data_IF_178325005053
#
_entry.id   IF_178325005053
#
_cell.length_a   1.000
_cell.length_b   1.000
_cell.length_c   1.000
_cell.angle_alpha   90.00
_cell.angle_beta   90.00
_cell.angle_gamma   90.00
#
_symmetry.space_group_name_H-M   'P 1'
#
loop_
_entity.id
_entity.type
_entity.pdbx_description
1 polymer ?
#
# COMPACT_ATOMS: atom_id res chain seq x y z
N UNK A 1 9.21 0.08 -18.03
CA UNK A 1 8.47 -0.38 -17.05
C UNK A 1 8.60 0.33 -16.19
N UNK A 2 7.07 1.16 -16.09
CA UNK A 2 7.25 2.60 -14.78
C UNK A 2 7.27 1.37 -13.32
N UNK A 3 8.50 1.62 -12.55
CA UNK A 3 8.29 1.18 -11.53
C UNK A 3 8.09 2.10 -9.97
N UNK A 4 7.49 1.83 -9.05
CA UNK A 4 7.01 2.91 -7.69
C UNK A 4 7.63 1.47 -6.56
N UNK A 5 8.02 2.76 -5.56
CA UNK A 5 8.24 2.65 -4.43
C UNK A 5 7.69 2.91 -3.35
N UNK A 6 6.89 2.51 -2.36
CA UNK A 6 6.44 3.21 -1.41
C UNK A 6 6.72 3.02 0.24
N UNK A 7 6.91 3.70 0.63
CA UNK A 7 7.38 3.81 2.01
C UNK A 7 6.41 4.50 3.05
N UNK A 8 6.54 4.28 4.60
CA UNK A 8 5.53 4.68 5.46
C UNK A 8 5.14 5.85 5.57
N UNK A 9 5.86 7.17 4.64
CA UNK A 9 5.69 8.48 4.22
C UNK A 9 4.47 8.67 3.51
N UNK A 10 3.97 7.58 2.39
CA UNK A 10 3.19 7.40 1.54
C UNK A 10 1.56 7.84 2.43
N UNK A 11 1.82 6.70 3.37
CA UNK A 11 0.53 5.91 4.22
C UNK A 11 0.25 7.05 5.35
N UNK A 12 0.98 7.67 5.24
CA UNK A 12 1.38 8.78 6.55
C UNK A 12 0.53 10.73 5.22
N UNK A 13 0.73 10.69 4.15
CA UNK A 13 0.55 11.31 3.32
C UNK A 13 -1.39 11.16 2.73
N UNK A 14 -1.81 10.18 2.88
CA UNK A 14 -2.86 9.46 2.64
C UNK A 14 -3.63 10.00 3.92
N UNK A 15 -3.08 9.57 5.07
CA UNK A 15 -3.63 10.10 6.39
C UNK A 15 -2.98 10.23 7.48
N UNK A 16 -3.05 11.50 8.62
CA UNK A 16 -2.51 11.62 9.84
C UNK A 16 -2.75 11.04 10.48
N UNK A 17 -3.43 9.79 10.33
CA UNK A 17 -3.40 8.66 11.44
C UNK A 17 -2.36 7.34 11.73
N UNK A 18 -1.92 7.44 10.55
CA UNK A 18 -0.80 6.37 10.14
C UNK A 18 0.65 6.51 10.42
N UNK A 19 1.19 6.17 11.21
CA UNK A 19 2.63 5.87 12.26
C UNK A 19 3.56 6.12 11.61
N UNK A 20 4.63 7.30 11.22
CA UNK A 20 5.72 6.98 10.98
C UNK A 20 6.98 6.15 11.86
N UNK A 21 8.26 5.33 11.44
CA UNK A 21 8.58 4.49 11.95
C UNK A 21 9.49 5.29 13.55
N UNK A 22 9.66 6.10 13.52
CA UNK A 22 10.10 6.95 14.53
C UNK A 22 9.10 7.06 15.76
N UNK A 23 7.51 7.08 15.47
CA UNK A 23 6.53 6.83 16.43
C UNK A 23 5.90 5.53 16.87
N UNK A 24 6.67 4.59 15.75
CA UNK A 24 5.86 3.17 16.08
C UNK A 24 6.90 2.49 17.61
N UNK A 25 8.01 3.04 17.89
CA UNK A 25 8.84 2.95 18.83
C UNK A 25 7.99 2.92 20.32
N UNK A 26 7.61 4.15 20.46
CA UNK A 26 6.45 4.85 21.85
C UNK A 26 5.52 4.08 21.90
N UNK A 27 4.43 3.55 20.92
CA UNK A 27 3.34 2.99 20.95
C UNK A 27 3.58 1.64 21.16
N UNK A 28 4.40 1.04 20.54
CA UNK A 28 4.94 -0.32 20.64
C UNK A 28 4.99 -0.55 22.59
N UNK A 29 5.66 0.09 23.40
CA UNK A 29 6.35 0.16 24.46
C UNK A 29 4.52 0.32 25.22
N UNK A 30 4.01 1.28 24.76
CA UNK A 30 3.12 1.76 25.67
C UNK A 30 2.01 0.11 25.37
N UNK A 31 1.77 -0.16 24.17
CA UNK A 31 0.69 -1.31 23.69
C UNK A 31 1.47 -2.39 25.04
N UNK A 32 2.25 -2.86 25.00
CA UNK A 32 2.89 -3.59 25.98
C UNK A 32 3.25 -3.40 27.23
N UNK A 33 2.94 -2.35 28.24
CA UNK A 33 3.09 -1.96 29.01
C UNK A 33 4.76 -1.71 29.21
N UNK A 34 5.47 -1.38 28.47
CA UNK A 34 7.16 -1.22 28.78
C UNK A 34 6.92 -0.19 29.43
N UNK A 35 8.19 0.15 30.15
CA UNK A 35 8.96 1.20 30.15
C UNK A 35 9.48 1.84 28.71
N UNK A 36 9.21 3.10 29.01
CA UNK A 36 10.27 4.64 28.22
C UNK A 36 11.60 4.14 27.53
N UNK A 37 12.12 3.56 28.95
CA UNK A 37 13.62 3.65 29.19
C UNK A 37 14.21 2.32 28.43
N UNK A 38 13.25 1.53 27.85
CA UNK A 38 13.35 0.18 27.48
C UNK A 38 14.04 0.44 25.83
N UNK A 39 14.54 1.40 25.50
CA UNK A 39 14.44 1.65 23.71
C UNK A 39 16.44 2.20 24.48
N UNK A 40 16.11 2.97 25.21
CA UNK A 40 17.65 3.81 25.93
C UNK A 40 18.90 2.47 25.45
N UNK A 41 19.43 2.18 25.73
CA UNK A 41 20.59 0.69 25.17
C UNK A 41 20.41 1.20 23.55
N UNK A 42 19.71 1.05 22.81
CA UNK A 42 19.08 0.99 21.49
C UNK A 42 18.86 2.90 20.69
N UNK A 43 19.33 3.53 21.63
CA UNK A 43 19.65 5.03 21.53
C UNK A 43 17.84 5.62 20.87
N UNK A 44 16.94 5.05 21.19
CA UNK A 44 15.35 5.22 20.67
C UNK A 44 15.12 4.51 19.78
N UNK A 45 15.82 3.52 19.02
CA UNK A 45 15.43 2.73 18.11
C UNK A 45 14.81 1.27 18.09
N UNK A 46 13.69 1.38 17.76
CA UNK A 46 12.51 -0.08 17.85
C UNK A 46 12.85 -0.78 17.31
N UNK A 47 13.69 -0.86 16.21
CA UNK A 47 13.82 -1.80 15.40
C UNK A 47 15.53 -2.21 15.81
N UNK A 48 16.18 -1.72 16.50
CA UNK A 48 17.25 -2.37 16.84
C UNK A 48 16.87 -3.21 18.22
N UNK A 49 15.78 -2.75 19.16
CA UNK A 49 15.56 -3.07 20.05
C UNK A 49 14.10 -4.62 19.78
N UNK A 50 13.40 -4.35 18.80
CA UNK A 50 13.12 -5.82 18.17
C UNK A 50 14.16 -6.71 17.34
N UNK A 51 15.25 -6.17 16.90
CA UNK A 51 16.09 -7.36 16.49
C UNK A 51 16.49 -7.91 17.47
N UNK A 52 17.14 -7.18 18.51
CA UNK A 52 17.67 -8.16 20.15
C UNK A 52 17.01 -8.66 20.80
N UNK A 53 15.68 -8.43 20.86
CA UNK A 53 14.36 -9.87 21.64
C UNK A 53 14.19 -10.87 20.49
N UNK A 54 13.99 -10.48 19.55
CA UNK A 54 14.10 -11.61 18.62
C UNK A 54 14.55 -12.48 18.21
N UNK A 55 16.24 -12.54 18.99
CA UNK A 55 17.42 -13.17 18.37
C UNK A 55 17.60 -13.75 19.49
N UNK A 56 18.43 -15.25 19.80
CA UNK A 56 19.15 -16.01 21.02
C UNK A 56 20.54 -14.87 21.25
N UNK A 57 20.57 -14.58 22.47
CA UNK A 57 22.05 -13.67 22.92
C UNK A 57 22.48 -14.87 23.89
N UNK A 58 23.90 -15.44 23.06
CA UNK A 58 24.72 -16.06 23.87
C UNK A 58 25.27 -15.90 25.74
N UNK A 59 25.00 -14.56 26.14
CA UNK A 59 24.96 -14.06 27.46
C UNK A 59 23.59 -14.56 27.98
N UNK A 60 22.63 -14.98 27.96
CA UNK A 60 21.48 -15.06 28.16
C UNK A 60 21.15 -16.54 28.39
N UNK A 61 20.65 -16.83 29.82
CA UNK A 61 19.83 -18.08 29.99
C UNK A 61 18.70 -18.62 28.87
N UNK A 62 18.83 -19.92 28.21
CA UNK A 62 17.87 -20.35 27.79
C UNK A 62 16.47 -19.78 28.07
N UNK A 63 16.02 -19.80 29.45
CA UNK A 63 14.74 -19.60 29.77
C UNK A 63 14.55 -18.05 29.45
N UNK A 64 15.65 -16.76 29.65
CA UNK A 64 15.49 -15.57 29.18
C UNK A 64 15.44 -15.54 27.43
N UNK A 65 15.98 -16.00 26.75
CA UNK A 65 16.38 -16.12 25.61
C UNK A 65 14.02 -16.12 25.03
N UNK A 66 13.81 -17.09 25.60
CA UNK A 66 12.56 -17.98 25.18
C UNK A 66 11.14 -16.68 25.67
N UNK A 67 11.77 -15.86 27.12
CA UNK A 67 10.71 -14.90 26.86
C UNK A 67 11.20 -13.16 26.67
N UNK A 68 12.42 -13.14 25.71
CA UNK A 68 12.84 -12.29 24.72
C UNK A 68 12.00 -12.19 23.43
N UNK A 69 11.58 -14.09 23.31
CA UNK A 69 11.59 -14.41 21.76
C UNK A 69 9.13 -14.29 21.86
N UNK A 70 9.13 -14.95 23.37
CA UNK A 70 7.73 -14.43 23.66
C UNK A 70 7.52 -12.58 23.28
N UNK A 71 8.33 -11.92 23.98
CA UNK A 71 7.95 -10.61 24.13
C UNK A 71 8.45 -10.02 22.48
N UNK A 72 8.95 -10.68 21.95
CA UNK A 72 9.24 -10.10 20.17
C UNK A 72 7.99 -10.31 19.59
N UNK A 73 7.20 -11.71 19.66
CA UNK A 73 5.82 -12.10 19.32
C UNK A 73 5.30 -11.17 19.72
N UNK A 74 4.62 -10.61 20.74
CA UNK A 74 3.68 -9.68 21.13
C UNK A 74 4.30 -8.86 20.55
N UNK A 75 5.10 -8.00 20.35
CA UNK A 75 5.99 -6.78 19.66
C UNK A 75 5.31 -6.85 18.22
N UNK A 76 5.53 -7.92 17.73
CA UNK A 76 4.82 -8.01 16.33
C UNK A 76 2.96 -7.57 16.27
N UNK A 77 2.73 -8.78 17.05
CA UNK A 77 1.62 -8.12 17.39
C UNK A 77 0.89 -7.03 17.33
N UNK A 78 1.37 -6.32 18.22
CA UNK A 78 0.92 -4.52 18.98
C UNK A 78 1.72 -4.19 17.40
N UNK A 79 2.45 -4.14 16.74
CA UNK A 79 2.22 -3.31 15.87
C UNK A 79 1.52 -3.67 15.07
N UNK A 80 0.98 -5.07 14.29
CA UNK A 80 0.11 -5.40 13.26
C UNK A 80 -1.37 -4.70 14.45
N UNK A 81 -1.66 -4.63 15.34
CA UNK A 81 -2.92 -4.06 15.75
C UNK A 81 -2.60 -2.21 15.81
N UNK A 82 -1.33 -1.74 16.57
CA UNK A 82 -1.40 -0.18 15.86
C UNK A 82 -2.06 -0.08 14.46
N UNK A 83 -1.51 -0.33 13.92
CA UNK A 83 -1.52 -0.14 12.30
C UNK A 83 -3.25 -0.64 11.92
N UNK A 84 -4.08 -1.72 12.40
CA UNK A 84 -4.91 -1.73 11.94
C UNK A 84 -5.93 -1.01 12.99
N UNK A 85 -5.62 -0.39 13.71
CA UNK A 85 -6.80 0.80 14.54
C UNK A 85 -6.30 2.45 13.83
N UNK A 86 -4.88 2.27 13.29
CA UNK A 86 -4.95 3.63 12.74
C UNK A 86 -5.50 3.30 11.09
N UNK A 87 -5.03 2.63 10.36
CA UNK A 87 -6.33 2.38 9.20
C UNK A 87 -7.24 2.48 9.00
N UNK A 88 -8.14 1.89 10.53
CA UNK A 88 -9.57 1.88 10.71
C UNK A 88 -10.24 3.64 10.94
N UNK A 89 -8.80 4.41 12.01
CA UNK A 89 -9.13 5.74 12.02
C UNK A 89 -9.16 6.85 10.79
N UNK A 90 -8.11 6.45 10.12
CA UNK A 90 -8.38 6.46 8.27
C UNK A 90 -9.35 6.70 7.49
N UNK A 91 -10.29 5.42 7.90
CA UNK A 91 -11.46 5.11 7.15
C UNK A 91 -11.81 6.41 6.83
N UNK A 92 -12.70 6.49 5.66
CA UNK A 92 -13.15 7.72 4.97
C UNK A 92 -13.00 7.65 3.57
N UNK A 93 -13.17 9.08 3.08
CA UNK A 93 -13.21 9.60 1.58
C UNK A 93 -11.63 9.57 1.34
N UNK A 94 -11.32 9.06 0.05
CA UNK A 94 -9.85 9.10 0.10
C UNK A 94 -9.43 10.54 -0.24
N UNK A 95 -8.13 10.85 -0.07
CA UNK A 95 -7.59 12.39 -0.68
C UNK A 95 -7.79 12.50 -2.39
N UNK A 96 -8.54 13.23 -2.85
CA UNK A 96 -8.62 13.49 -4.24
C UNK A 96 -7.49 13.38 -5.22
N UNK A 97 -6.39 13.49 -4.85
CA UNK A 97 -4.67 13.11 -5.23
C UNK A 97 -4.71 11.47 -5.29
N UNK A 98 -5.26 10.70 -4.44
CA UNK A 98 -4.90 9.44 -4.28
C UNK A 98 -5.88 8.60 -5.58
N UNK A 99 -7.19 8.82 -5.97
CA UNK A 99 -7.34 8.17 -6.69
C UNK A 99 -6.96 8.45 -8.29
N UNK A 100 -6.80 10.14 -8.40
CA UNK A 100 -6.05 10.15 -9.47
C UNK A 100 -4.50 9.56 -9.37
N UNK A 101 -3.61 9.07 -8.74
CA UNK A 101 -2.50 8.68 -8.71
C UNK A 101 -2.61 7.41 -9.29
N UNK A 102 -3.70 7.08 -8.76
CA UNK A 102 -3.73 5.05 -8.57
C UNK A 102 -4.56 5.15 -9.71
N UNK A 103 -5.43 5.86 -10.43
CA UNK A 103 -5.59 5.90 -11.86
C UNK A 103 -4.53 6.17 -12.63
N UNK A 104 -3.61 6.74 -12.69
CA UNK A 104 -2.45 6.98 -13.63
C UNK A 104 -1.51 5.82 -13.50
N UNK A 105 -1.21 5.20 -12.55
CA UNK A 105 -0.31 3.66 -12.29
C UNK A 105 -1.33 2.90 -12.84
N UNK A 106 -2.34 2.88 -12.77
CA UNK A 106 -3.41 1.61 -13.66
C UNK A 106 -3.33 1.80 -15.28
N UNK A 107 -3.28 3.36 -15.80
CA UNK A 107 -2.98 3.38 -16.84
C UNK A 107 -1.51 3.25 -17.23
N UNK A 108 -0.69 3.71 -16.61
CA UNK A 108 1.48 3.34 -17.10
C UNK A 108 1.10 2.01 -17.00
N UNK A 109 -0.01 0.86 -16.08
CA UNK A 109 0.90 -0.70 -15.55
C UNK A 109 1.71 -0.40 -14.99
N UNK A 110 1.53 0.40 -13.87
CA UNK A 110 2.97 0.21 -13.13
C UNK A 110 3.22 -0.66 -12.16
N UNK A 111 4.25 -1.47 -12.05
CA UNK A 111 4.85 -2.26 -10.65
C UNK A 111 4.90 -1.18 -9.22
N UNK A 112 3.81 -1.81 -8.75
CA UNK A 112 4.21 -1.08 -7.03
C UNK A 112 4.80 -1.78 -6.25
N UNK A 113 6.19 -1.69 -5.71
CA UNK A 113 6.33 -2.22 -4.70
C UNK A 113 6.11 -0.98 -3.41
N UNK A 114 5.64 -2.28 -2.05
CA UNK A 114 5.28 -1.25 -0.54
C UNK A 114 6.14 -1.95 0.26
N UNK A 115 6.50 -1.27 1.09
CA UNK A 115 6.98 -1.85 2.82
C UNK A 115 5.76 -1.31 3.35
N UNK A 116 4.53 -1.10 3.62
CA UNK A 116 3.70 -0.36 4.29
C UNK A 116 3.00 -1.91 4.37
N UNK A 117 2.55 -1.65 5.71
CA UNK A 117 1.33 -2.62 6.01
C UNK A 117 -0.61 -2.96 5.74
N UNK A 118 -0.24 -1.10 6.11
CA UNK A 118 -1.90 -1.39 5.96
C UNK A 118 -2.18 -1.00 4.21
N UNK A 119 -3.55 -1.38 4.79
CA UNK A 119 -4.39 -1.65 3.22
C UNK A 119 -5.15 -0.15 1.98
N UNK A 120 -4.41 0.89 2.81
CA UNK A 120 -5.39 1.82 2.44
C UNK A 120 -4.99 2.11 0.81
N UNK A 121 -3.60 1.73 0.14
CA UNK A 121 -3.29 1.86 -1.58
C UNK A 121 -4.14 0.72 -2.17
N UNK A 122 -4.92 0.22 -1.57
CA UNK A 122 -5.55 -1.75 -1.35
C UNK A 122 -6.64 -1.08 -2.05
N UNK A 123 -7.58 -0.20 -1.08
CA UNK A 123 -8.97 0.52 -1.31
C UNK A 123 -9.02 1.32 -2.25
N UNK A 124 -7.73 2.00 -2.32
CA UNK A 124 -8.25 3.04 -3.44
C UNK A 124 -8.09 2.69 -4.88
N UNK A 125 -7.04 1.38 -4.81
CA UNK A 125 -7.03 0.54 -6.09
C UNK A 125 -7.97 -0.15 -6.69
N UNK A 126 -8.98 -0.77 -5.55
CA UNK A 126 -9.90 -1.55 -6.08
C UNK A 126 -10.86 -0.98 -6.30
N UNK A 127 -10.73 0.70 -6.10
CA UNK A 127 -12.11 1.77 -6.45
C UNK A 127 -11.96 1.82 -7.72
N UNK A 128 -10.56 1.87 -7.92
CA UNK A 128 -9.89 2.45 -9.41
C UNK A 128 -10.40 1.46 -10.12
N UNK A 129 -9.41 -0.01 -10.17
CA UNK A 129 -9.61 -0.89 -10.89
C UNK A 129 -11.05 -1.49 -11.21
N UNK A 130 -11.95 -1.84 -10.19
CA UNK A 130 -12.99 -2.86 -9.90
C UNK A 130 -12.86 -3.74 -9.77
N UNK A 131 -11.64 -4.14 -8.48
CA UNK A 131 -11.54 -5.30 -8.05
C UNK A 131 -12.89 -5.95 -7.55
N UNK A 132 -13.26 -6.95 -7.27
CA UNK A 132 -13.96 -7.55 -6.80
C UNK A 132 -13.51 -7.85 -5.49
N UNK A 133 -12.51 -8.12 -4.22
CA UNK A 133 -11.63 -8.04 -3.54
C UNK A 133 -9.93 -7.92 -3.28
N UNK A 134 -9.71 -7.64 -2.30
CA UNK A 134 -8.17 -7.53 -2.37
C UNK A 134 -6.88 -8.90 -3.13
N UNK A 135 -8.03 -9.73 -2.85
CA UNK A 135 -6.86 -11.09 -3.58
C UNK A 135 -6.59 -10.59 -4.94
N UNK A 136 -7.85 -10.06 -5.66
CA UNK A 136 -7.44 -9.38 -7.26
C UNK A 136 -6.01 -8.48 -7.26
N UNK A 137 -5.55 -7.87 -6.29
CA UNK A 137 -4.69 -6.70 -6.54
C UNK A 137 -3.59 -7.39 -6.05
N UNK A 138 -3.13 -8.67 -4.95
CA UNK A 138 -1.98 -9.14 -4.79
C UNK A 138 -1.41 -9.94 -5.92
N UNK A 139 -0.36 -9.98 -6.42
CA UNK A 139 0.85 -10.65 -7.09
C UNK A 139 1.05 -12.09 -6.29
N UNK A 140 0.51 -12.93 -5.40
CA UNK A 140 0.34 -13.94 -4.79
C UNK A 140 -0.78 -14.48 -4.73
N UNK A 141 -0.86 -16.24 -4.90
CA UNK A 141 -1.93 -17.09 -4.33
C UNK A 141 -2.45 -16.56 -3.06
N UNK A 142 -3.30 -16.09 -2.29
CA UNK A 142 -3.69 -16.22 -1.29
C UNK A 142 -4.72 -17.06 -0.79
N UNK A 143 -4.82 -17.62 0.13
CA UNK A 143 -6.27 -18.70 0.49
C UNK A 143 -6.98 -18.09 0.85
N UNK A 144 -8.38 -17.97 0.45
CA UNK A 144 -9.56 -17.55 1.05
C UNK A 144 -10.43 -18.29 1.75
N UNK A 145 -11.14 -18.02 2.71
CA UNK A 145 -11.52 -18.88 3.79
C UNK A 145 -13.19 -18.44 3.47
N UNK A 146 -14.04 -19.49 3.65
CA UNK A 146 -15.37 -19.20 3.57
C UNK A 146 -16.49 -19.84 4.89
N UNK A 147 -17.51 -19.39 5.15
CA UNK A 147 -18.34 -20.39 5.88
C UNK A 147 -18.57 -21.54 5.52
N UNK A 148 -18.81 -22.93 6.78
CA UNK A 148 -19.42 -24.08 6.11
C UNK A 148 -20.63 -23.67 4.57
N UNK A 149 -21.47 -22.57 5.25
CA UNK A 149 -22.73 -22.68 4.22
C UNK A 149 -22.33 -21.93 3.31
N UNK A 150 -21.21 -21.08 3.14
CA UNK A 150 -20.93 -20.35 1.84
C UNK A 150 -21.50 -20.96 0.57
N UNK A 151 -22.19 -20.30 -0.27
CA UNK A 151 -22.59 -20.74 -1.81
C UNK A 151 -21.42 -20.47 -2.21
N UNK A 152 -20.98 -21.02 -2.75
CA UNK A 152 -19.70 -21.22 -4.13
C UNK A 152 -20.04 -20.67 -5.45
N UNK A 153 -19.85 -19.37 -5.44
CA UNK A 153 -20.35 -18.91 -6.61
C UNK A 153 -18.75 -18.91 -6.99
N UNK A 154 -18.99 -19.66 -8.58
CA UNK A 154 -17.79 -19.84 -9.67
C UNK A 154 -17.41 -18.45 -10.01
N UNK A 155 -16.13 -17.90 -9.41
CA UNK A 155 -15.71 -16.27 -9.73
C UNK A 155 -14.98 -16.37 -11.38
N UNK A 156 -15.88 -16.44 -12.22
CA UNK A 156 -15.41 -16.26 -13.66
C UNK A 156 -15.60 -15.21 -14.13
N UNK A 157 -14.36 -14.05 -13.68
CA UNK A 157 -14.66 -12.74 -14.15
C UNK A 157 -13.71 -12.40 -14.98
N UNK A 158 -13.61 -11.26 -15.55
CA UNK A 158 -12.90 -10.43 -16.29
C UNK A 158 -11.31 -10.56 -15.32
N UNK A 159 -10.28 -11.14 -16.66
CA UNK A 159 -8.77 -11.28 -15.55
C UNK A 159 -8.86 -9.17 -15.25
N UNK A 160 -8.85 -8.78 -14.47
CA UNK A 160 -8.00 -7.40 -14.15
C UNK A 160 -6.69 -6.92 -14.84
N UNK A 161 -7.01 -6.59 -16.17
CA UNK A 161 -6.42 -6.29 -17.61
C UNK A 161 -5.56 -5.29 -17.38
N UNK A 162 -6.35 -4.53 -16.80
CA UNK A 162 -5.46 -2.93 -15.96
C UNK A 162 -5.54 -2.56 -15.03
N UNK A 163 -5.04 -3.44 -14.50
CA UNK A 163 -4.13 -3.60 -12.78
C UNK A 163 -2.78 -3.21 -12.70
N UNK A 164 -2.18 -2.38 -11.87
CA UNK A 164 -1.09 -2.21 -11.84
C UNK A 164 -0.65 -3.15 -10.75
N UNK A 165 0.75 -3.89 -10.89
CA UNK A 165 1.14 -5.30 -9.94
C UNK A 165 1.73 -4.62 -8.88
N UNK A 166 0.95 -5.26 -7.78
CA UNK A 166 1.62 -5.29 -6.24
C UNK A 166 2.28 -5.60 -5.46
N UNK A 167 3.22 -5.61 -5.05
CA UNK A 167 4.06 -6.42 -4.09
C UNK A 167 4.47 -5.74 -3.17
N UNK A 168 3.45 -6.38 -2.01
CA UNK A 168 3.43 -6.15 -0.72
C UNK A 168 4.87 -7.10 -0.02
N UNK A 169 6.27 -5.96 0.48
CA UNK A 169 7.34 -7.03 0.44
C UNK A 169 7.58 -7.02 1.96
N UNK A 170 6.97 -6.31 2.93
CA UNK A 170 7.09 -6.66 4.45
C UNK A 170 5.81 -7.33 5.22
N UNK A 171 4.75 -8.05 3.99
CA UNK A 171 3.47 -8.69 4.52
C UNK A 171 2.39 -7.31 4.78
N UNK A 172 1.42 -8.07 5.14
CA UNK A 172 0.50 -6.81 5.01
C UNK A 172 -0.40 -7.44 6.52
N UNK A 173 -1.02 -6.35 7.16
CA UNK A 173 -2.31 -6.48 8.11
C UNK A 173 -3.43 -7.17 8.19
N UNK A 174 -3.81 -7.86 6.58
CA UNK A 174 -4.94 -8.36 6.00
C UNK A 174 -4.33 -9.71 5.74
N UNK A 175 -3.17 -10.29 5.73
CA UNK A 175 -2.27 -11.27 5.61
C UNK A 175 -2.41 -12.44 7.04
N UNK A 176 -2.82 -13.62 6.98
CA UNK A 176 -2.51 -14.71 7.97
C UNK A 176 -2.10 -15.90 7.62
N UNK A 177 -1.47 -16.19 8.63
CA UNK A 177 -0.29 -17.58 8.36
C UNK A 177 -0.72 -18.45 10.23
N UNK A 178 -0.55 -19.89 10.06
CA UNK A 178 -0.48 -20.80 10.90
C UNK A 178 0.74 -20.73 11.94
N UNK A 179 1.61 -19.22 12.05
CA UNK A 179 2.57 -19.10 13.00
C UNK A 179 3.92 -19.30 12.82
N UNK A 180 4.78 -19.55 13.47
CA UNK A 180 5.98 -19.18 13.48
C UNK A 180 6.27 -20.85 13.11
N UNK A 181 6.04 -21.66 13.37
CA UNK A 181 5.88 -23.10 12.81
C UNK A 181 5.04 -23.81 11.73
N UNK A 182 4.38 -23.16 11.52
CA UNK A 182 4.21 -23.14 10.16
C UNK A 182 4.91 -23.24 8.76
N UNK A 183 4.76 -24.28 8.02
CA UNK A 183 5.39 -24.85 7.00
C UNK A 183 6.20 -23.65 5.89
N UNK A 184 7.03 -23.40 5.62
CA UNK A 184 7.81 -21.78 4.56
C UNK A 184 6.75 -22.24 3.39
N UNK A 185 6.42 -23.41 2.66
CA UNK A 185 5.18 -23.41 1.89
C UNK A 185 4.07 -23.19 2.07
N UNK A 186 3.29 -22.97 3.29
CA UNK A 186 2.19 -22.43 3.32
C UNK A 186 2.06 -21.50 2.82
N UNK A 187 0.63 -21.14 2.60
CA UNK A 187 -0.10 -20.04 1.71
C UNK A 187 -0.57 -18.87 2.95
N UNK A 188 -0.03 -17.94 2.75
CA UNK A 188 -0.90 -16.74 3.37
C UNK A 188 -2.68 -16.64 3.30
N UNK A 189 -3.35 -16.89 4.49
CA UNK A 189 -4.97 -16.48 4.27
C UNK A 189 -5.12 -15.45 4.01
N UNK A 190 -5.94 -14.93 3.21
CA UNK A 190 -6.22 -13.12 2.88
C UNK A 190 -7.43 -13.04 4.36
N UNK A 191 -7.40 -12.24 5.38
CA UNK A 191 -8.31 -11.92 5.96
C UNK A 191 -9.42 -10.77 5.19
N UNK A 192 -10.64 -10.76 5.37
CA UNK A 192 -11.64 -10.02 4.60
C UNK A 192 -12.67 -9.40 5.75
N UNK A 193 -12.74 -8.59 6.03
CA UNK A 193 -13.51 -8.09 7.02
C UNK A 193 -15.64 -8.16 6.76
N UNK A 194 -15.71 -8.55 5.69
CA UNK A 194 -17.11 -9.14 5.34
C UNK A 194 -17.29 -11.07 6.34
N UNK A 195 -15.97 -11.70 6.50
CA UNK A 195 -15.94 -12.74 6.53
C UNK A 195 -15.84 -13.05 8.21
N UNK A 196 -17.03 -13.69 9.03
CA UNK A 196 -16.47 -13.76 10.50
C UNK A 196 -15.02 -13.96 11.05
N UNK A 197 -15.06 -13.18 12.22
CA UNK A 197 -13.50 -13.39 12.78
C UNK A 197 -13.37 -15.00 12.77
N UNK A 198 -13.99 -15.66 12.96
CA UNK A 198 -13.78 -16.76 13.79
C UNK A 198 -13.47 -18.12 12.82
N UNK A 199 -13.45 -17.50 11.87
CA UNK A 199 -12.55 -18.38 10.40
C UNK A 199 -11.11 -18.09 10.46
N UNK A 200 -10.42 -17.26 11.56
CA UNK A 200 -9.02 -16.89 12.00
C UNK A 200 -8.76 -16.85 12.97
N UNK A 201 -9.29 -17.16 13.92
CA UNK A 201 -9.08 -17.73 15.33
C UNK A 201 -7.75 -18.94 15.38
N UNK A 202 -7.21 -19.51 14.64
CA UNK A 202 -6.26 -20.25 14.86
C UNK A 202 -4.91 -19.61 13.91
N UNK A 203 -5.61 -18.53 13.15
CA UNK A 203 -4.53 -17.75 12.43
C UNK A 203 -3.49 -16.79 13.27
N UNK A 204 -2.28 -16.39 13.10
CA UNK A 204 -1.33 -14.98 13.47
C UNK A 204 -1.36 -14.14 12.50
N UNK A 205 -1.22 -12.64 12.84
CA UNK A 205 -1.42 -12.46 11.58
C UNK A 205 0.58 -11.78 11.25
N UNK A 206 0.70 -12.01 9.26
CA UNK A 206 1.73 -11.88 9.04
C UNK A 206 2.31 -10.55 8.15
N UNK A 207 3.02 -10.10 9.17
CA UNK A 207 3.55 -8.91 8.94
C UNK A 207 5.24 -9.24 9.30
N UNK A 208 6.08 -8.69 8.51
CA UNK A 208 7.58 -8.84 8.58
C UNK A 208 8.07 -7.86 9.72
N UNK A 209 8.27 -7.80 11.01
CA UNK A 209 8.28 -6.48 11.75
C UNK A 209 9.59 -5.84 10.96
N UNK A 210 9.90 -4.78 11.25
CA UNK A 210 11.64 -4.21 11.63
C UNK A 210 12.28 -4.20 12.53
N UNK A 211 13.28 -5.86 12.28
CA UNK A 211 13.91 -6.17 13.31
C UNK A 211 14.97 -6.37 12.14
N UNK A 212 16.62 -6.76 12.44
CA UNK A 212 17.90 -6.78 11.92
C UNK A 212 17.78 -7.81 11.32
N UNK A 213 16.90 -8.72 12.25
CA UNK A 213 16.91 -10.20 11.68
C UNK A 213 15.32 -10.85 11.45
N UNK A 214 15.33 -10.71 9.72
CA UNK A 214 14.38 -10.79 8.95
C UNK A 214 14.25 -12.40 8.44
N UNK A 215 15.43 -12.90 8.50
CA UNK A 215 15.55 -14.39 7.92
C UNK A 215 14.50 -15.44 7.50
N UNK A 216 14.03 -15.25 8.78
CA UNK A 216 13.03 -16.34 8.96
C UNK A 216 11.73 -15.91 8.09
N UNK A 217 11.13 -14.92 8.38
CA UNK A 217 9.94 -14.47 7.18
C UNK A 217 10.68 -14.52 5.51
N UNK A 218 11.55 -14.01 5.57
CA UNK A 218 11.98 -14.35 4.00
C UNK A 218 12.28 -15.89 3.48
N UNK A 219 11.94 -16.61 4.59
CA UNK A 219 11.94 -18.22 4.02
C UNK A 219 10.74 -18.41 3.06
N UNK A 220 9.59 -17.73 3.62
CA UNK A 220 8.30 -17.96 3.20
C UNK A 220 8.31 -17.87 1.90
N UNK A 221 7.58 -19.12 0.95
CA UNK A 221 7.93 -19.09 -0.29
C UNK A 221 6.68 -18.19 -1.23
N UNK A 222 5.98 -17.08 -0.36
CA UNK A 222 4.96 -16.73 -1.06
C UNK A 222 5.81 -15.20 -1.13
N UNK A 223 6.51 -15.05 0.49
CA UNK A 223 7.17 -13.75 0.16
C UNK A 223 8.59 -13.94 -0.84
N UNK A 224 9.11 -14.73 -0.66
CA UNK A 224 10.45 -14.61 -1.22
C UNK A 224 9.51 -14.53 -3.34
N UNK A 225 8.51 -15.35 -3.41
CA UNK A 225 8.24 -15.17 -5.25
C UNK A 225 7.68 -13.13 -5.08
N UNK A 226 7.60 -13.05 -4.44
CA UNK A 226 7.46 -10.93 -4.24
C UNK A 226 8.72 -10.35 -4.53
N UNK A 227 9.96 -10.87 -3.62
CA UNK A 227 11.10 -10.25 -3.50
C UNK A 227 11.55 -10.58 -4.97
N UNK A 228 11.37 -11.15 -5.47
CA UNK A 228 11.78 -12.11 -6.42
C UNK A 228 11.55 -11.37 -8.06
N UNK A 229 10.10 -11.16 -8.00
CA UNK A 229 9.42 -10.26 -9.11
C UNK A 229 9.75 -8.93 -8.92
N UNK A 230 9.84 -8.19 -7.94
CA UNK A 230 10.32 -7.34 -7.33
C UNK A 230 11.49 -6.53 -7.76
N UNK A 231 12.63 -7.82 -7.56
CA UNK A 231 14.09 -7.61 -8.08
C UNK A 231 13.89 -7.33 -9.74
N UNK A 232 12.97 -8.79 -10.17
CA UNK A 232 13.24 -8.26 -11.63
C UNK A 232 12.25 -7.14 -12.40
N UNK A 233 11.60 -6.59 -11.80
CA UNK A 233 10.87 -5.30 -12.24
C UNK A 233 11.86 -4.15 -12.22
N UNK A 234 13.00 -4.03 -11.19
CA UNK A 234 13.67 -2.78 -10.63
C UNK A 234 14.50 -3.33 -11.61
N UNK A 235 15.00 -4.37 -12.04
CA UNK A 235 16.26 -4.64 -13.64
C UNK A 235 15.74 -4.26 -14.79
N UNK A 236 14.28 -4.30 -14.96
CA UNK A 236 13.68 -3.72 -16.23
C UNK A 236 12.92 -2.11 -16.22
N UNK A 237 13.30 -1.24 -14.94
CA UNK A 237 12.57 -0.60 -14.74
C UNK A 237 12.95 0.81 -16.00
N UNK A 238 12.38 1.53 -16.45
CA UNK A 238 12.40 2.64 -16.89
C UNK A 238 12.59 3.87 -16.43
N UNK A 239 11.94 4.24 -15.55
CA UNK A 239 11.48 5.25 -14.56
C UNK A 239 11.42 4.67 -13.11
N UNK A 240 11.96 5.09 -12.25
CA UNK A 240 11.56 4.46 -10.66
C UNK A 240 11.07 5.81 -9.66
N UNK A 241 10.28 5.67 -9.15
CA UNK A 241 9.22 7.10 -8.21
C UNK A 241 9.88 6.20 -6.93
N UNK A 242 10.41 7.05 -5.63
CA UNK A 242 10.07 6.78 -4.67
C UNK A 242 9.51 7.69 -3.65
N UNK A 243 8.38 7.00 -3.29
CA UNK A 243 7.10 7.91 -1.91
C UNK A 243 7.48 7.90 -0.99
N UNK A 244 7.65 8.43 -0.17
CA UNK A 244 7.43 8.61 1.06
C UNK A 244 8.39 6.97 2.15
N UNK A 245 9.61 6.97 1.25
CA UNK A 245 10.74 6.19 1.46
C UNK A 245 12.10 7.14 1.91
N UNK A 246 12.41 7.41 3.12
CA UNK A 246 13.54 8.22 3.31
C UNK A 246 14.62 7.76 3.06
N UNK A 247 14.81 6.39 2.90
CA UNK A 247 16.19 5.88 2.96
C UNK A 247 16.82 6.36 4.44
N UNK A 248 16.55 5.32 5.33
CA UNK A 248 16.91 5.39 6.64
C UNK A 248 18.03 4.37 6.94
N UNK A 249 19.21 4.92 7.70
CA UNK A 249 20.55 4.22 7.61
C UNK A 249 20.64 2.93 8.59
N UNK A 250 19.12 2.89 8.90
CA UNK A 250 18.75 2.02 9.59
C UNK A 250 18.38 0.46 9.08
N UNK A 251 17.77 0.74 7.34
CA UNK A 251 17.51 0.05 6.41
C UNK A 251 17.95 -0.47 5.67
N UNK A 252 19.28 -1.26 6.38
CA UNK A 252 20.65 -2.03 5.14
C UNK A 252 20.23 -2.63 4.18
N UNK A 253 18.80 -4.08 4.38
CA UNK A 253 17.90 -4.90 4.08
C UNK A 253 17.64 -4.19 2.59
N UNK A 254 17.20 -3.24 2.98
CA UNK A 254 16.11 -2.43 1.42
C UNK A 254 17.06 -1.52 0.54
N UNK A 255 17.99 -0.87 1.25
CA UNK A 255 19.19 0.00 0.76
C UNK A 255 20.19 -0.93 0.05
N UNK A 256 20.83 -1.80 0.23
CA UNK A 256 21.05 -3.42 -0.35
C UNK A 256 20.12 -3.43 -1.62
N UNK A 257 19.02 -4.46 -1.12
CA UNK A 257 18.40 -4.56 -2.39
C UNK A 257 18.16 -3.42 -3.58
N UNK A 258 17.29 -2.35 -3.25
CA UNK A 258 17.89 -1.47 -4.41
C UNK A 258 18.86 -1.18 -4.97
N UNK A 259 19.98 -1.30 -4.47
CA UNK A 259 21.34 -0.94 -4.94
C UNK A 259 22.19 -1.64 -5.74
N UNK A 260 21.84 -3.05 -5.36
CA UNK A 260 22.40 -4.10 -6.10
C UNK A 260 21.58 -4.66 -7.46
N UNK A 261 19.64 -3.91 -7.28
CA UNK A 261 18.76 -4.48 -8.71
C UNK A 261 18.37 -3.25 -9.50
N UNK A 262 18.61 -1.98 -9.01
CA UNK A 262 18.48 -1.15 -9.95
C UNK A 262 19.44 -1.00 -10.85
N UNK A 263 19.05 -0.43 -11.90
CA UNK A 263 20.13 -0.23 -13.28
C UNK A 263 20.75 1.15 -12.62
N UNK A 264 21.51 1.81 -12.93
CA UNK A 264 22.38 2.71 -13.07
C UNK A 264 21.82 3.99 -13.64
N UNK A 265 21.47 3.68 -14.85
CA UNK A 265 21.10 4.30 -15.72
C UNK A 265 19.22 5.08 -15.75
N UNK A 266 18.93 4.32 -14.74
CA UNK A 266 17.21 4.74 -14.24
C UNK A 266 17.01 6.16 -13.57
N UNK A 267 16.08 6.56 -14.58
CA UNK A 267 15.70 7.98 -13.70
C UNK A 267 14.91 7.68 -12.24
N UNK A 268 15.38 8.27 -11.33
CA UNK A 268 14.43 8.31 -9.70
C UNK A 268 14.03 9.86 -9.41
N UNK A 269 13.11 9.53 -9.57
CA UNK A 269 11.90 10.77 -8.71
C UNK A 269 12.03 10.24 -7.59
N UNK A 270 12.12 11.19 -6.74
CA UNK A 270 11.62 11.39 -5.23
C UNK A 270 10.68 12.21 -4.90
N UNK A 271 9.77 11.66 -3.63
CA UNK A 271 8.74 12.31 -3.08
C UNK A 271 8.51 12.41 -1.54
N UNK A 272 9.58 13.20 -1.20
CA UNK A 272 9.52 13.09 0.56
C UNK A 272 10.33 14.77 0.84
N UNK A 273 9.21 14.76 1.60
CA UNK A 273 9.53 16.22 2.67
C UNK A 273 10.24 16.40 3.24
N UNK A 274 12.24 15.35 3.19
CA UNK A 274 13.17 15.78 3.94
C UNK A 274 14.15 16.24 3.13
N UNK A 275 14.88 16.92 3.30
CA UNK A 275 15.90 17.53 2.43
C UNK A 275 16.85 16.31 2.41
N UNK A 276 16.62 15.40 3.51
CA UNK A 276 18.20 14.57 4.30
C UNK A 276 17.54 12.88 3.75
N UNK A 277 16.35 13.06 3.18
CA UNK A 277 15.90 12.10 2.42
C UNK A 277 16.49 12.04 0.75
N UNK A 278 16.57 13.21 0.34
CA UNK A 278 17.41 13.77 -0.92
C UNK A 278 18.84 13.07 -1.19
N UNK A 279 19.06 13.68 0.15
CA UNK A 279 20.98 13.77 0.11
C UNK A 279 20.98 12.31 0.66
N UNK A 280 20.27 11.42 1.13
CA UNK A 280 20.94 9.99 1.38
C UNK A 280 20.91 8.82 0.03
N UNK A 281 19.53 9.45 -0.76
CA UNK A 281 19.39 9.12 -2.48
C UNK A 281 20.50 9.09 -3.19
N UNK A 282 20.87 10.69 -2.89
CA UNK A 282 22.27 10.94 -3.90
C UNK A 282 23.73 10.09 -3.72
N UNK A 283 23.56 9.93 -2.12
CA UNK A 283 25.03 9.07 -1.53
C UNK A 283 24.56 7.69 -2.14
N UNK A 284 23.27 7.01 -2.43
CA UNK A 284 23.03 5.66 -2.79
C UNK A 284 22.97 5.74 -4.08
N UNK A 285 22.62 6.56 -5.17
CA UNK A 285 22.61 6.58 -6.43
C UNK A 285 23.58 7.10 -6.70
N UNK A 286 24.77 7.58 -6.62
CA UNK A 286 25.98 8.51 -7.10
C UNK A 286 25.38 9.19 -8.43
N UNK A 287 25.27 7.58 -9.64
CA UNK A 287 25.39 8.13 -10.68
C UNK A 287 23.83 8.17 -11.59
N UNK A 288 22.83 8.69 -10.90
CA UNK A 288 21.66 8.55 -11.49
C UNK A 288 21.16 10.18 -12.18
N UNK A 289 22.09 10.95 -11.63
CA UNK A 289 21.79 12.88 -11.86
C UNK A 289 20.71 13.19 -10.60
N UNK A 290 20.39 14.76 -10.74
CA UNK A 290 19.27 15.10 -10.11
C UNK A 290 17.77 14.96 -10.18
N UNK A 291 17.64 13.92 -10.25
CA UNK A 291 16.20 13.43 -10.64
C UNK A 291 15.55 14.41 -9.77
N UNK A 292 14.02 14.42 -10.35
CA UNK A 292 13.28 15.39 -9.82
C UNK A 292 12.52 15.78 -8.81
N UNK A 293 12.49 15.97 -7.68
CA UNK A 293 12.34 15.75 -6.07
C UNK A 293 11.25 17.17 -5.75
N UNK A 294 10.15 15.93 -5.30
CA UNK A 294 8.78 17.27 -4.87
C UNK A 294 8.76 16.48 -3.43
N UNK A 295 8.20 17.82 -2.64
CA UNK A 295 8.03 18.19 -1.28
C UNK A 295 6.52 16.95 -0.81
N UNK A 296 5.63 16.83 -1.69
CA UNK A 296 4.39 16.28 -1.12
C UNK A 296 4.12 15.27 -2.06
N UNK A 297 3.04 14.42 -2.19
CA UNK A 297 2.52 13.48 -2.95
C UNK A 297 1.72 14.38 -3.96
N UNK A 298 0.93 15.31 -3.28
CA UNK A 298 -0.40 16.27 -4.11
C UNK A 298 0.79 17.16 -5.35
N UNK A 299 2.10 17.39 -4.92
CA UNK A 299 2.27 18.33 -5.94
C UNK A 299 3.11 17.33 -6.58
N UNK A 300 3.71 15.93 -6.53
CA UNK A 300 4.17 14.92 -7.33
C UNK A 300 2.71 14.45 -8.56
N UNK A 301 1.49 14.30 -8.30
CA UNK A 301 0.63 14.10 -8.65
C UNK A 301 0.01 15.05 -9.16
N UNK A 302 0.06 16.70 -9.49
CA UNK A 302 -0.41 17.85 -9.79
C UNK A 302 0.66 17.80 -10.92
N UNK A 303 1.50 17.69 -11.29
CA UNK A 303 2.51 17.80 -11.87
C UNK A 303 3.23 16.44 -12.85
N UNK A 304 2.88 15.60 -12.74
CA UNK A 304 2.70 14.37 -13.07
C UNK A 304 1.78 13.27 -13.36
N UNK A 305 0.63 13.64 -13.41
CA UNK A 305 -0.20 12.74 -13.47
C UNK A 305 -1.72 13.47 -13.99
N UNK A 306 -2.72 12.66 -15.26
CA UNK A 306 -3.72 12.67 -15.80
C UNK A 306 -4.93 13.36 -14.99
N UNK A 307 -5.47 13.76 -16.12
CA UNK A 307 -7.11 14.32 -15.13
C UNK A 307 -8.51 12.71 -14.75
N UNK A 308 -8.35 12.85 -13.46
CA UNK A 308 -9.81 11.64 -13.07
C UNK A 308 -10.99 12.41 -13.50
N UNK A 309 -11.94 12.01 -14.24
CA UNK A 309 -13.52 12.67 -13.90
C UNK A 309 -14.40 11.47 -13.82
N UNK A 310 -15.25 12.12 -13.27
CA UNK A 310 -16.44 11.53 -13.18
C UNK A 310 -17.61 12.27 -13.23
N UNK A 311 -19.05 11.29 -13.83
CA UNK A 311 -20.06 12.36 -14.63
C UNK A 311 -21.22 11.82 -14.16
N UNK A 312 -21.79 12.48 -13.43
CA UNK A 312 -23.23 11.56 -12.80
C UNK A 312 -24.40 12.29 -13.41
N UNK A 313 -25.68 12.39 -12.91
CA UNK A 313 -26.92 12.94 -12.99
C UNK A 313 -27.68 12.56 -12.28
N UNK A 314 -27.88 13.87 -11.15
CA UNK A 314 -29.35 14.26 -10.02
C UNK A 314 -30.49 14.77 -10.47
N UNK A 315 -31.15 14.04 -10.21
CA UNK A 315 -32.47 14.19 -10.65
C UNK A 315 -33.68 14.63 -9.50
N UNK A 316 -32.85 14.71 -8.09
CA UNK A 316 -33.55 14.43 -6.94
C UNK A 316 -32.70 15.29 -5.80
N UNK A 317 -31.44 16.17 -5.86
CA UNK A 317 -30.68 16.88 -5.33
C UNK A 317 -31.19 18.23 -5.00
N UNK A 318 -30.55 19.19 -4.27
CA UNK A 318 -31.02 20.40 -4.57
C UNK A 318 -30.56 21.04 -5.77
N UNK A 319 -29.22 20.45 -6.83
CA UNK A 319 -28.96 21.12 -7.87
C UNK A 319 -29.14 19.83 -9.00
N UNK A 320 -30.61 19.87 -9.51
CA UNK A 320 -30.86 18.92 -10.36
C UNK A 320 -29.88 19.22 -12.12
N UNK A 321 -29.33 18.00 -12.71
CA UNK A 321 -28.47 18.44 -13.32
C UNK A 321 -27.50 17.38 -14.11
N UNK A 322 -26.57 17.53 -14.93
CA UNK A 322 -25.43 16.92 -15.33
C UNK A 322 -24.72 17.63 -14.12
N UNK A 323 -24.00 16.33 -13.13
CA UNK A 323 -22.56 16.90 -12.28
C UNK A 323 -21.26 15.98 -13.03
N UNK A 324 -20.31 17.12 -13.32
CA UNK A 324 -18.74 16.56 -13.83
C UNK A 324 -18.08 17.03 -12.32
N UNK A 325 -17.27 16.08 -11.96
CA UNK A 325 -16.12 16.20 -11.22
C UNK A 325 -15.09 15.96 -11.61
N UNK A 326 -13.79 16.72 -12.15
CA UNK A 326 -12.19 16.58 -12.63
C UNK A 326 -11.65 16.94 -11.33
N UNK A 327 -10.74 16.13 -11.05
CA UNK A 327 -9.79 15.57 -10.37
C UNK A 327 -10.05 16.67 -8.76
N UNK A 328 -11.80 15.81 -8.35
CA UNK A 328 -12.38 16.42 -6.99
C UNK A 328 -13.02 17.60 -7.42
N UNK A 329 -12.93 18.69 -7.99
CA UNK A 329 -14.17 19.66 -8.19
C UNK A 329 -14.97 19.75 -8.74
N UNK A 330 -16.20 20.10 -8.19
CA UNK A 330 -17.43 20.00 -8.79
C UNK A 330 -17.67 20.88 -9.67
N UNK A 331 -18.48 20.47 -10.80
CA UNK A 331 -18.67 21.19 -11.45
C UNK A 331 -20.59 20.92 -11.81
N UNK A 332 -21.49 21.70 -12.11
CA UNK A 332 -23.01 21.50 -12.51
C UNK A 332 -23.44 22.08 -13.24
N UNK A 333 -23.50 21.02 -14.79
CA UNK A 333 -24.27 22.17 -15.97
C UNK A 333 -25.94 21.72 -16.06
N UNK A 334 -26.66 22.75 -16.41
CA UNK A 334 -27.68 22.33 -16.41
C UNK A 334 -28.22 21.73 -17.73
N UNK A 335 -28.95 20.39 -17.51
CA UNK A 335 -29.57 19.70 -18.30
C UNK A 335 -31.05 19.55 -18.50
N UNK A 336 -31.40 19.80 -19.97
CA UNK A 336 -32.53 19.90 -20.69
C UNK A 336 -32.24 18.47 -21.78
N UNK A 337 -32.27 17.55 -21.03
CA UNK A 337 -32.64 15.71 -21.56
C UNK A 337 -32.29 14.67 -20.69
N UNK A 338 -32.77 13.10 -21.71
CA UNK A 338 -32.87 12.21 -21.05
C UNK A 338 -31.95 10.91 -20.41
N UNK A 339 -32.18 11.29 -19.57
CA UNK A 339 -31.43 9.79 -19.10
C UNK A 339 -30.10 9.22 -19.20
N UNK A 340 -29.49 8.31 -18.14
CA UNK A 340 -27.68 7.71 -18.19
C UNK A 340 -26.65 7.86 -19.63
N UNK A 341 -27.47 7.38 -20.52
CA UNK A 341 -26.64 7.46 -21.26
C UNK A 341 -26.18 8.48 -22.18
N UNK A 342 -26.56 9.68 -21.85
CA UNK A 342 -26.18 10.97 -22.21
C UNK A 342 -24.91 11.05 -21.64
N UNK A 343 -24.53 10.94 -20.25
CA UNK A 343 -23.26 10.90 -19.74
C UNK A 343 -22.18 10.37 -20.24
N UNK A 344 -22.00 8.96 -20.47
CA UNK A 344 -21.30 8.30 -21.12
C UNK A 344 -21.03 8.72 -22.15
N UNK A 345 -21.47 9.26 -23.39
CA UNK A 345 -21.14 9.64 -24.64
C UNK A 345 -21.15 10.80 -24.13
N UNK A 346 -20.99 11.75 -23.21
CA UNK A 346 -20.58 13.18 -23.41
C UNK A 346 -19.39 13.09 -22.33
N UNK A 347 -19.42 12.07 -21.45
CA UNK A 347 -17.66 12.26 -21.31
C UNK A 347 -17.13 11.68 -22.44
N UNK A 348 -17.06 10.35 -23.33
CA UNK A 348 -16.36 10.20 -24.37
C UNK A 348 -15.61 11.34 -25.57
N UNK A 349 -16.87 12.30 -25.88
CA UNK A 349 -17.09 13.18 -26.54
C UNK A 349 -16.15 14.80 -25.71
N UNK A 350 -16.19 14.89 -24.93
CA UNK A 350 -15.49 16.09 -24.23
C UNK A 350 -14.21 16.04 -23.72
N UNK A 351 -13.70 14.39 -23.67
CA UNK A 351 -12.20 13.69 -23.54
C UNK A 351 -11.77 13.13 -24.62
N UNK A 352 -11.63 13.45 -25.80
CA UNK A 352 -11.21 13.05 -26.87
C UNK A 352 -9.68 12.30 -26.32
N UNK A 353 -9.56 10.50 -26.81
CA UNK A 353 -8.42 10.39 -26.32
C UNK A 353 -8.10 9.89 -24.93
N UNK A 354 -8.90 9.70 -24.26
CA UNK A 354 -9.42 9.21 -22.78
C UNK A 354 -9.60 7.96 -23.15
N UNK A 355 -9.47 7.07 -21.60
CA UNK A 355 -10.23 5.89 -22.17
C UNK A 355 -11.80 5.25 -22.12
N UNK A 356 -12.23 4.15 -22.33
CA UNK A 356 -14.04 3.96 -22.32
C UNK A 356 -14.69 4.29 -21.36
N UNK A 357 -15.17 5.09 -20.88
CA UNK A 357 -16.17 5.61 -19.49
C UNK A 357 -16.40 4.26 -19.03
N UNK A 358 -15.80 3.61 -17.67
CA UNK A 358 -16.35 2.89 -16.94
C UNK A 358 -17.34 3.07 -16.06
N UNK A 359 -18.69 2.35 -15.86
CA UNK A 359 -19.45 2.17 -14.51
C UNK A 359 -18.54 2.51 -13.30
N UNK A 360 -18.99 3.62 -12.28
CA UNK A 360 -18.39 3.61 -10.89
C UNK A 360 -19.63 3.91 -9.84
N UNK A 361 -18.96 4.11 -8.52
CA UNK A 361 -20.49 4.22 -7.99
C UNK A 361 -19.91 5.04 -6.73
N UNK A 362 -20.26 6.41 -6.52
CA UNK A 362 -20.34 7.17 -5.76
C UNK A 362 -19.93 7.26 -4.41
N UNK A 363 -19.15 7.55 -2.88
CA UNK A 363 -19.36 7.28 -2.02
C UNK A 363 -20.52 7.48 -1.26
N UNK A 364 -21.59 8.38 -1.53
CA UNK A 364 -23.11 8.16 -1.33
C UNK A 364 -23.94 7.62 -2.49
N UNK A 365 -23.11 6.22 -2.90
CA UNK A 365 -24.32 5.32 -3.32
C UNK A 365 -25.01 5.92 -4.74
N UNK A 366 -24.57 7.18 -5.46
CA UNK A 366 -24.71 7.67 -6.51
C UNK A 366 -23.72 6.64 -7.82
N UNK A 367 -25.12 5.93 -8.56
CA UNK A 367 -24.27 5.97 -9.83
C UNK A 367 -23.75 7.12 -10.91
N UNK A 368 -22.23 6.46 -11.19
CA UNK A 368 -21.67 7.82 -12.37
C UNK A 368 -20.80 7.11 -13.02
N UNK A 369 -20.27 7.79 -14.13
CA UNK A 369 -19.14 7.19 -14.79
C UNK A 369 -18.01 7.75 -14.76
N UNK A 370 -16.73 7.23 -15.00
CA UNK A 370 -15.65 7.68 -14.68
C UNK A 370 -14.63 7.33 -15.58
N UNK A 371 -13.58 8.21 -16.10
CA UNK A 371 -13.03 8.16 -17.13
C UNK A 371 -11.72 8.79 -17.02
N UNK A 372 -10.47 8.07 -17.05
CA UNK A 372 -9.47 8.88 -17.04
C UNK A 372 -8.68 9.80 -18.51
N UNK A 373 -7.74 10.57 -18.19
CA UNK A 373 -7.86 10.95 -19.28
C UNK A 373 -6.47 11.68 -19.18
N UNK A 374 -5.01 10.67 -19.82
CA UNK A 374 -3.75 11.02 -19.74
C UNK A 374 -3.64 12.41 -20.49
N UNK A 375 -2.77 12.76 -19.43
CA UNK A 375 -2.42 14.37 -19.45
C UNK A 375 -1.59 14.62 -20.68
#
# INVERSE_FOLDING_TARGET
MKVVLLGAGFSRAISSEMPLMKELGPLVLERLRLPAYTLAPFGGDVEAWLGHIGSDEPWLEDSDNLRSRALFVDGVQAIHDIIVEAQSRAEGDPPPWLLRLVAQWSHEQATILTFNYDTLLERALAGVVGARGFGDLYQIALEQRQPVDAALYPSGGPSLRESPALYKLHGSVNWLHGGERAPSTERFVLREDHIPSYLYEDLAPFVVPPASSKSHYYDRAPLRVQWKRAAAALRQANALDVIGYSFPPSDSGTRTFLGTTTCDSVPVTLVDPSPEAHSRLNSMFPNLGDGPWFKSVEDFVENTCGDLVFGWFDNVGEHPGLHIEVNGIRSIEPHHGDSACSVRDRLRRDYPGAGEPIEATLPNGTKAWRLFSPG
#
